data_IF_334870496687
#
_entry.id   IF_334870496687
#
_cell.length_a   1.000
_cell.length_b   1.000
_cell.length_c   1.000
_cell.angle_alpha   90.00
_cell.angle_beta   90.00
_cell.angle_gamma   90.00
#
_symmetry.space_group_name_H-M   'P 1'
#
loop_
_entity.id
_entity.type
_entity.pdbx_description
1 polymer ?
#
# COMPACT_ATOMS: atom_id res chain seq x y z
N UNK A 1 -1.68 15.78 20.78
CA UNK A 1 -1.23 13.91 20.21
C UNK A 1 0.11 13.54 20.38
N UNK A 2 0.83 14.10 19.25
CA UNK A 2 2.32 13.67 19.26
C UNK A 2 3.39 14.02 20.62
N UNK A 3 2.92 14.99 20.78
CA UNK A 3 3.68 15.21 22.38
C UNK A 3 3.38 14.45 23.39
N UNK A 4 2.34 14.58 23.50
CA UNK A 4 1.74 13.24 24.92
C UNK A 4 2.02 12.14 24.24
N UNK A 5 2.27 11.56 23.43
CA UNK A 5 2.92 10.49 23.43
C UNK A 5 4.37 10.55 22.74
N UNK A 6 5.47 11.46 22.51
CA UNK A 6 6.76 11.29 23.06
C UNK A 6 7.14 11.62 24.13
N UNK A 7 6.54 11.90 25.11
CA UNK A 7 6.46 12.08 26.50
C UNK A 7 6.08 11.42 27.20
N UNK A 8 5.46 10.28 27.25
CA UNK A 8 5.01 8.83 27.01
C UNK A 8 6.27 7.69 27.20
N UNK A 9 6.38 7.88 25.86
CA UNK A 9 7.88 7.03 25.39
C UNK A 9 8.87 7.59 26.13
N UNK A 10 9.44 8.82 26.59
CA UNK A 10 10.44 9.14 27.18
C UNK A 10 10.67 8.89 28.23
N UNK A 11 9.58 8.85 29.08
CA UNK A 11 9.50 8.57 31.02
C UNK A 11 9.16 7.14 30.70
N UNK A 12 8.62 6.48 29.47
CA UNK A 12 9.02 4.47 29.33
C UNK A 12 9.98 4.51 29.53
N UNK A 13 11.09 5.22 29.17
CA UNK A 13 12.84 4.86 28.85
C UNK A 13 12.93 3.74 27.78
N UNK A 14 11.93 3.65 26.90
CA UNK A 14 12.02 3.41 25.19
C UNK A 14 12.99 3.85 24.55
N UNK A 15 14.07 2.98 24.15
CA UNK A 15 15.40 3.12 23.54
C UNK A 15 15.05 2.97 22.06
N UNK A 16 14.11 1.96 21.53
CA UNK A 16 14.15 1.79 20.04
C UNK A 16 12.66 1.54 19.60
N UNK A 17 12.17 2.23 18.51
CA UNK A 17 11.11 2.59 17.95
C UNK A 17 10.91 1.86 16.51
N UNK A 18 10.30 1.03 16.40
CA UNK A 18 9.29 0.30 15.45
C UNK A 18 8.29 0.54 14.35
N UNK A 19 8.50 1.31 13.50
CA UNK A 19 7.62 2.10 12.65
C UNK A 19 7.20 1.26 11.28
N UNK A 20 5.89 0.81 10.95
CA UNK A 20 5.63 0.61 10.05
C UNK A 20 4.60 1.74 9.43
N UNK A 21 5.69 2.24 8.31
CA UNK A 21 5.14 3.45 7.55
C UNK A 21 4.65 3.05 5.75
N UNK A 22 4.44 3.94 4.75
CA UNK A 22 4.42 3.27 3.51
C UNK A 22 4.92 3.63 2.69
N UNK A 23 5.42 3.24 1.68
CA UNK A 23 6.19 3.43 0.38
C UNK A 23 5.48 4.72 -0.34
N UNK A 24 6.64 5.70 -0.90
CA UNK A 24 6.56 6.74 -1.44
C UNK A 24 5.92 8.15 -0.39
N UNK A 25 5.76 7.74 0.45
CA UNK A 25 5.68 8.80 1.46
C UNK A 25 6.49 9.98 1.47
N UNK A 26 7.27 10.34 0.75
CA UNK A 26 8.52 11.31 1.05
C UNK A 26 8.55 11.65 -0.01
N UNK A 27 7.65 11.04 -1.05
CA UNK A 27 7.98 11.94 -2.90
C UNK A 27 7.17 13.19 -2.78
N UNK A 28 7.80 13.71 -4.05
CA UNK A 28 7.34 15.22 -4.37
C UNK A 28 5.79 14.60 -4.40
N UNK A 29 4.93 15.29 -4.07
CA UNK A 29 3.16 15.74 -4.54
C UNK A 29 2.52 14.23 -3.20
N UNK A 30 3.58 13.70 -2.31
CA UNK A 30 2.80 13.02 -1.63
C UNK A 30 2.18 13.57 -0.43
N UNK A 31 2.69 15.08 0.05
CA UNK A 31 2.08 15.60 0.93
C UNK A 31 0.88 16.45 0.40
N UNK A 32 0.52 16.66 -0.74
CA UNK A 32 -1.17 16.32 -1.11
C UNK A 32 -1.99 15.00 -0.58
N UNK A 33 -1.51 14.22 -0.49
CA UNK A 33 -2.29 13.07 0.02
C UNK A 33 -2.50 12.38 1.40
N UNK A 34 -3.36 13.02 1.88
CA UNK A 34 -3.15 13.11 3.63
C UNK A 34 -2.78 12.03 4.34
N UNK A 35 -3.34 10.81 4.15
CA UNK A 35 -2.74 9.16 4.12
C UNK A 35 -0.99 9.42 4.47
N UNK A 36 -0.43 9.57 3.00
CA UNK A 36 1.01 9.49 3.02
C UNK A 36 1.36 10.61 3.88
N UNK A 37 0.97 11.80 3.93
CA UNK A 37 1.39 12.89 4.31
C UNK A 37 1.69 12.73 6.09
N UNK A 38 0.59 12.03 6.47
CA UNK A 38 0.64 11.98 8.31
C UNK A 38 1.18 10.61 8.56
N UNK A 39 1.80 9.32 7.46
CA UNK A 39 2.67 8.88 7.53
C UNK A 39 4.47 9.45 7.75
N UNK A 40 4.51 9.77 6.50
CA UNK A 40 5.89 11.31 6.74
C UNK A 40 6.08 12.35 7.79
N UNK A 41 5.00 13.17 8.55
CA UNK A 41 5.11 13.36 9.31
C UNK A 41 5.47 13.01 10.70
N UNK A 42 4.80 11.44 10.73
CA UNK A 42 5.52 10.35 12.01
C UNK A 42 6.71 9.98 11.77
N UNK A 43 7.22 9.73 10.61
CA UNK A 43 8.48 9.38 10.65
C UNK A 43 9.84 10.66 11.05
N UNK A 44 9.56 11.64 10.27
CA UNK A 44 10.31 13.13 10.45
C UNK A 44 10.23 12.95 12.24
N UNK A 45 9.32 13.02 13.24
CA UNK A 45 9.24 13.24 14.34
C UNK A 45 9.99 12.04 14.95
N UNK A 46 9.76 10.92 14.60
CA UNK A 46 10.53 9.46 15.32
C UNK A 46 11.98 10.07 14.60
N UNK A 47 12.44 10.44 13.79
CA UNK A 47 13.88 11.03 13.57
C UNK A 47 14.17 11.80 14.05
N UNK A 48 13.37 13.02 15.19
CA UNK A 48 14.04 13.55 15.46
C UNK A 48 14.36 13.29 17.49
N UNK A 49 14.06 12.44 17.42
CA UNK A 49 13.91 11.25 18.89
C UNK A 49 15.74 11.17 19.39
N UNK A 50 15.96 11.44 20.07
CA UNK A 50 16.84 10.71 20.81
C UNK A 50 16.87 9.03 21.52
N UNK A 51 16.19 8.42 20.25
CA UNK A 51 16.83 6.65 20.35
C UNK A 51 16.35 6.74 18.71
N UNK A 52 17.22 5.15 19.19
CA UNK A 52 16.91 3.98 17.41
C UNK A 52 15.46 4.11 17.34
N UNK A 53 15.97 3.71 15.66
CA UNK A 53 14.36 3.36 15.10
C UNK A 53 14.32 2.86 14.09
N UNK A 54 13.60 1.72 13.60
CA UNK A 54 13.96 1.17 11.75
C UNK A 54 12.25 1.30 11.45
N UNK A 55 12.17 2.19 10.22
CA UNK A 55 11.14 2.64 9.58
C UNK A 55 10.81 1.36 8.53
N UNK A 56 9.74 0.96 8.22
CA UNK A 56 9.12 -0.02 7.28
C UNK A 56 8.16 0.74 6.44
N UNK A 57 8.45 0.38 5.09
CA UNK A 57 7.71 1.34 4.17
C UNK A 57 7.64 0.09 3.23
N UNK A 58 6.30 -0.42 3.45
CA UNK A 58 5.60 -1.49 2.65
C UNK A 58 5.00 -1.17 1.15
N UNK A 59 5.44 -1.62 0.09
CA UNK A 59 4.77 -1.16 -1.21
C UNK A 59 2.93 -1.60 -1.13
N UNK A 60 2.54 -2.65 -0.78
CA UNK A 60 1.20 -3.10 -0.57
C UNK A 60 1.22 -4.28 -0.49
N UNK A 61 0.22 -5.46 -0.31
CA UNK A 61 0.15 -6.14 0.16
C UNK A 61 -0.68 -7.43 -0.56
N UNK A 62 -0.69 -8.39 -0.67
CA UNK A 62 -1.31 -9.01 -1.30
C UNK A 62 -2.82 -9.09 -1.39
N UNK A 63 -3.45 -9.33 0.49
CA UNK A 63 -4.26 -9.24 0.73
C UNK A 63 -5.49 -8.13 0.17
N UNK A 64 -4.74 -6.87 0.07
CA UNK A 64 -5.79 -5.91 0.10
C UNK A 64 -5.64 -5.39 -1.31
N UNK A 65 -4.60 -6.16 -2.35
CA UNK A 65 -5.03 -6.10 -3.69
C UNK A 65 -6.26 -7.07 -4.48
N UNK A 66 -6.30 -8.14 -3.72
CA UNK A 66 -7.17 -9.37 -3.73
C UNK A 66 -8.72 -8.85 -3.21
N UNK A 67 -9.07 -8.36 -2.24
CA UNK A 67 -9.79 -7.44 -1.85
C UNK A 67 -10.33 -6.19 -2.45
N UNK A 68 -9.03 -5.40 -2.71
CA UNK A 68 -9.93 -4.35 -3.93
C UNK A 68 -10.44 -4.93 -5.17
N UNK A 69 -9.64 -6.08 -5.83
CA UNK A 69 -10.31 -6.16 -7.03
C UNK A 69 -11.11 -7.10 -7.15
N UNK A 70 -11.55 -8.05 -6.14
CA UNK A 70 -12.46 -9.09 -5.89
C UNK A 70 -14.01 -8.00 -6.50
N UNK A 71 -14.30 -6.93 -5.72
CA UNK A 71 -16.06 -6.75 -6.17
C UNK A 71 -15.82 -6.06 -7.79
N UNK A 72 -14.99 -6.10 -8.84
CA UNK A 72 -14.79 -5.95 -10.29
C UNK A 72 -14.42 -7.23 -10.67
N UNK A 73 -13.84 -8.08 -10.18
CA UNK A 73 -14.00 -9.52 -10.63
C UNK A 73 -14.76 -10.11 -10.00
N UNK A 74 -15.80 -9.90 -9.12
CA UNK A 74 -17.22 -10.21 -9.35
C UNK A 74 -18.40 -9.77 -10.14
N UNK A 75 -17.82 -8.62 -10.52
CA UNK A 75 -18.75 -7.49 -11.84
C UNK A 75 -18.71 -7.74 -12.76
N UNK A 76 -17.46 -8.42 -13.18
CA UNK A 76 -17.03 -9.00 -14.53
C UNK A 76 -16.22 -7.82 -15.41
N UNK A 77 -16.09 -6.45 -14.55
CA UNK A 77 -15.37 -5.48 -15.02
C UNK A 77 -14.31 -4.71 -14.53
N UNK A 78 -13.18 -4.51 -14.55
CA UNK A 78 -11.91 -3.72 -13.87
C UNK A 78 -12.14 -2.37 -14.22
N UNK A 79 -11.79 -1.57 -13.27
CA UNK A 79 -11.70 -0.15 -13.53
C UNK A 79 -9.86 0.77 -13.20
N UNK A 80 -9.43 0.93 -14.28
CA UNK A 80 -8.10 1.22 -14.04
C UNK A 80 -7.56 2.87 -14.96
N UNK A 81 -6.90 3.33 -14.00
CA UNK A 81 -6.49 4.46 -14.30
C UNK A 81 -6.37 4.91 -16.00
N UNK A 82 -7.02 5.64 -17.21
CA UNK A 82 -6.88 6.02 -18.32
C UNK A 82 -5.10 6.29 -18.14
N UNK A 83 -4.18 5.51 -19.09
CA UNK A 83 -2.65 6.25 -19.44
C UNK A 83 -1.91 5.43 -18.27
N UNK A 84 -2.46 5.14 -17.43
CA UNK A 84 -1.70 4.12 -16.26
C UNK A 84 -1.63 2.45 -15.39
N UNK A 85 -2.26 2.27 -16.75
CA UNK A 85 -1.93 0.42 -16.80
C UNK A 85 -0.64 -0.03 -16.33
N UNK A 86 0.14 0.85 -16.95
CA UNK A 86 1.45 0.09 -16.74
C UNK A 86 2.37 0.31 -15.49
N UNK A 87 1.83 1.60 -14.48
CA UNK A 87 2.25 1.80 -12.86
C UNK A 87 2.27 0.40 -12.72
N UNK A 88 3.35 0.40 -11.37
CA UNK A 88 4.05 -1.11 -11.46
C UNK A 88 4.01 -0.93 -9.74
N UNK A 89 3.91 -2.30 -9.65
CA UNK A 89 4.04 -2.28 -7.74
C UNK A 89 4.63 -3.71 -7.76
N UNK A 90 5.54 -4.14 -6.53
CA UNK A 90 6.25 -5.16 -6.02
C UNK A 90 5.29 -5.58 -4.63
N UNK A 91 4.11 -5.85 -4.65
CA UNK A 91 3.24 -6.44 -3.65
C UNK A 91 3.81 -7.57 -2.82
N UNK A 92 3.62 -7.63 -1.23
CA UNK A 92 4.07 -8.25 -0.53
C UNK A 92 3.57 -9.25 0.31
N UNK A 93 3.71 -10.30 0.59
CA UNK A 93 2.98 -11.25 1.65
C UNK A 93 3.23 -11.34 2.98
N UNK A 94 1.78 -10.58 3.66
CA UNK A 94 1.78 -9.96 5.50
C UNK A 94 2.58 -10.86 5.88
N UNK A 95 2.49 -12.03 5.97
CA UNK A 95 4.34 -13.60 6.99
C UNK A 95 5.49 -12.64 6.50
N UNK A 96 5.41 -13.07 5.04
CA UNK A 96 6.75 -12.52 4.67
C UNK A 96 7.43 -10.82 5.50
N UNK A 97 6.01 -10.18 4.72
CA UNK A 97 6.69 -9.23 5.83
C UNK A 97 7.11 -9.07 7.13
N UNK A 98 6.01 -9.63 7.72
CA UNK A 98 6.15 -9.64 9.44
C UNK A 98 7.80 -10.70 9.79
N UNK A 99 7.97 -11.79 9.05
CA UNK A 99 9.11 -12.55 9.31
C UNK A 99 10.24 -11.29 9.16
N UNK A 100 10.10 -10.65 7.97
CA UNK A 100 11.36 -9.16 7.86
C UNK A 100 11.54 -8.60 9.01
N UNK A 101 10.14 -7.68 9.29
CA UNK A 101 10.36 -7.09 10.76
C UNK A 101 10.79 -7.85 12.15
N UNK A 102 10.43 -8.84 12.01
CA UNK A 102 11.15 -9.97 13.26
C UNK A 102 12.71 -9.73 12.78
N UNK A 103 13.19 -10.35 11.47
CA UNK A 103 14.39 -10.51 11.28
C UNK A 103 15.37 -8.88 11.39
N UNK A 104 14.99 -7.86 11.24
CA UNK A 104 15.17 -6.51 10.94
C UNK A 104 14.81 -5.24 12.44
N UNK A 105 14.52 -5.94 13.28
CA UNK A 105 13.79 -5.04 14.66
C UNK A 105 14.88 -4.25 15.55
N UNK A 106 15.72 -5.28 15.47
CA UNK A 106 17.41 -4.65 16.09
C UNK A 106 18.12 -3.97 15.22
N UNK A 107 18.17 -3.58 14.34
CA UNK A 107 18.65 -2.93 13.71
C UNK A 107 18.46 -1.43 13.82
N UNK A 108 19.67 -0.52 13.56
CA UNK A 108 19.51 1.09 14.45
C UNK A 108 19.59 1.96 13.11
N UNK A 109 18.82 3.26 13.05
CA UNK A 109 18.45 4.71 12.39
C UNK A 109 18.46 4.07 11.17
N UNK A 110 17.40 2.96 10.38
CA UNK A 110 17.54 2.44 9.40
C UNK A 110 15.67 2.60 8.45
N UNK A 111 15.83 2.85 7.56
CA UNK A 111 14.16 2.99 6.79
C UNK A 111 14.45 1.87 5.47
N UNK A 112 13.05 0.98 5.87
CA UNK A 112 13.76 0.03 4.49
C UNK A 112 12.52 0.42 3.39
N UNK A 113 12.62 0.10 1.91
CA UNK A 113 11.42 0.23 1.29
C UNK A 113 11.04 -1.04 0.50
N UNK A 114 10.12 -1.66 1.46
CA UNK A 114 9.81 -3.06 1.38
C UNK A 114 8.92 -3.51 0.09
N UNK A 115 9.28 -4.69 -0.75
CA UNK A 115 8.19 -5.09 -1.40
C UNK A 115 8.90 -6.44 -1.84
N UNK A 116 7.46 -7.19 -2.18
CA UNK A 116 8.01 -8.80 -2.94
C UNK A 116 9.40 -8.62 -3.69
N UNK A 117 9.02 -9.81 -4.10
CA UNK A 117 10.00 -10.40 -5.43
C UNK A 117 9.91 -10.21 -6.36
N UNK A 118 8.37 -10.40 -6.86
CA UNK A 118 7.46 -10.19 -8.01
C UNK A 118 7.21 -8.59 -8.69
N UNK A 119 7.63 -7.90 -9.42
CA UNK A 119 6.59 -6.62 -9.89
C UNK A 119 6.10 -7.06 -11.21
N UNK A 120 4.86 -6.63 -10.83
CA UNK A 120 4.29 -6.40 -11.76
C UNK A 120 3.14 -5.04 -11.94
N UNK A 121 2.61 -4.95 -13.24
CA UNK A 121 1.61 -3.91 -13.64
C UNK A 121 0.13 -4.18 -12.94
N UNK A 122 -0.43 -3.06 -12.34
CA UNK A 122 -1.74 -3.69 -11.89
C UNK A 122 -2.80 -3.93 -13.36
N UNK A 123 -2.54 -3.76 -14.46
CA UNK A 123 -3.06 -4.60 -15.34
C UNK A 123 -2.82 -5.83 -15.42
N UNK A 124 -1.44 -6.06 -15.31
CA UNK A 124 -1.20 -7.91 -15.12
C UNK A 124 -1.52 -8.20 -14.33
N UNK A 125 -1.69 -7.82 -12.65
CA UNK A 125 -2.48 -8.36 -11.62
C UNK A 125 -4.18 -8.62 -11.82
N UNK A 126 -4.66 -7.31 -12.50
CA UNK A 126 -6.33 -7.56 -12.56
C UNK A 126 -6.18 -9.08 -14.12
N UNK A 127 -5.39 -9.29 -14.41
CA UNK A 127 -5.25 -10.22 -15.43
C UNK A 127 -5.46 -11.72 -14.98
N UNK A 128 -4.72 -11.76 -14.06
CA UNK A 128 -4.48 -12.72 -12.92
C UNK A 128 -5.21 -13.39 -11.90
N UNK A 129 -6.49 -11.73 -11.62
CA UNK A 129 -7.74 -12.00 -10.67
C UNK A 129 -8.54 -12.73 -11.53
N UNK A 130 -8.56 -11.93 -12.81
CA UNK A 130 -10.01 -12.51 -13.59
C UNK A 130 -9.42 -13.98 -14.06
N UNK A 131 -8.10 -13.71 -14.38
CA UNK A 131 -7.96 -15.75 -14.62
C UNK A 131 -8.45 -16.52 -13.69
N UNK A 132 -8.00 -16.68 -12.51
CA UNK A 132 -8.25 -17.13 -11.08
C UNK A 132 -9.39 -17.29 -11.19
N UNK A 133 -10.65 -16.20 -11.46
CA UNK A 133 -11.71 -16.91 -11.31
C UNK A 133 -12.73 -17.09 -12.63
N UNK A 134 -12.04 -17.72 -13.51
CA UNK A 134 -12.47 -18.49 -15.10
C UNK A 134 -13.00 -17.43 -15.37
N UNK A 135 -13.16 -15.72 -15.55
CA UNK A 135 -13.84 -14.35 -15.80
C UNK A 135 -12.79 -14.06 -17.28
N UNK A 136 -13.52 -13.87 -18.20
CA UNK A 136 -12.82 -12.89 -19.20
C UNK A 136 -12.51 -11.44 -18.31
N UNK A 137 -10.90 -10.61 -18.53
CA UNK A 137 -10.88 -9.48 -18.13
C UNK A 137 -11.32 -8.86 -19.48
N UNK A 138 -12.41 -7.46 -18.98
CA UNK A 138 -12.57 -6.21 -19.40
C UNK A 138 -12.15 -4.65 -18.54
N UNK A 139 -11.55 -4.32 -19.27
CA UNK A 139 -10.91 -3.08 -18.78
C UNK A 139 -11.55 -1.60 -19.01
N UNK A 140 -12.30 -1.09 -18.06
CA UNK A 140 -12.95 0.21 -18.17
C UNK A 140 -11.71 1.15 -18.28
N UNK A 141 -11.86 2.34 -18.61
CA UNK A 141 -10.76 3.01 -18.38
C UNK A 141 -10.83 4.23 -17.87
N UNK A 142 -10.40 4.64 -16.79
CA UNK A 142 -11.10 5.92 -15.83
C UNK A 142 -10.68 7.08 -16.04
N UNK A 143 -10.76 8.21 -16.41
CA UNK A 143 -10.04 9.50 -16.37
C UNK A 143 -9.66 9.70 -15.16
N UNK A 144 -8.26 10.08 -14.74
CA UNK A 144 -7.44 10.12 -13.72
C UNK A 144 -8.00 11.51 -12.87
N UNK A 145 -8.58 12.50 -13.22
CA UNK A 145 -9.64 14.23 -13.14
C UNK A 145 -10.83 13.86 -12.20
N UNK A 146 -11.18 12.62 -12.79
CA UNK A 146 -12.71 12.13 -11.92
C UNK A 146 -12.36 11.76 -10.47
N UNK A 147 -11.09 11.00 -9.88
CA UNK A 147 -11.16 10.46 -8.88
C UNK A 147 -10.85 11.99 -7.89
N UNK A 148 -9.99 13.25 -8.69
CA UNK A 148 -10.71 14.80 -8.33
C UNK A 148 -11.83 15.01 -7.55
N UNK A 149 -12.53 15.24 -8.67
CA UNK A 149 -14.06 15.68 -8.64
C UNK A 149 -14.69 14.37 -7.73
N UNK A 150 -14.58 13.32 -7.67
CA UNK A 150 -15.03 12.04 -6.48
C UNK A 150 -15.01 12.37 -5.37
N UNK A 151 -13.60 12.42 -4.96
CA UNK A 151 -13.31 13.15 -3.68
C UNK A 151 -13.56 14.09 -2.99
N UNK A 152 -14.37 14.99 -3.92
CA UNK A 152 -14.44 16.60 -3.39
C UNK A 152 -16.09 16.56 -3.26
N UNK A 153 -17.05 15.93 -3.59
CA UNK A 153 -18.26 15.52 -3.23
C UNK A 153 -18.51 15.43 -2.29
N UNK A 154 -19.60 16.19 -1.50
CA UNK A 154 -20.27 16.56 0.05
C UNK A 154 -20.71 15.08 0.44
N UNK A 155 -21.41 14.19 -0.13
CA UNK A 155 -21.14 12.94 0.11
C UNK A 155 -20.50 12.21 0.32
N UNK A 156 -19.01 11.97 -0.35
CA UNK A 156 -17.91 11.04 0.13
C UNK A 156 -17.19 12.12 1.42
N UNK A 157 -17.15 13.31 1.12
CA UNK A 157 -16.63 14.35 2.25
C UNK A 157 -17.11 13.90 3.67
N UNK A 158 -18.63 14.16 3.37
CA UNK A 158 -19.53 13.74 5.01
C UNK A 158 -19.23 12.07 5.13
N UNK A 159 -18.93 11.36 4.30
CA UNK A 159 -18.59 9.71 4.80
C UNK A 159 -17.05 9.22 4.96
N UNK A 160 -16.10 10.31 5.22
CA UNK A 160 -15.10 10.02 5.51
C UNK A 160 -14.31 9.43 4.13
N UNK A 161 -14.80 9.59 3.44
CA UNK A 161 -13.95 8.74 2.06
C UNK A 161 -13.25 9.63 1.28
N UNK A 162 -12.69 10.96 1.66
CA UNK A 162 -12.00 11.76 0.91
C UNK A 162 -10.61 11.30 0.57
N UNK A 163 -9.94 10.52 1.67
CA UNK A 163 -8.79 10.42 1.63
C UNK A 163 -8.05 8.88 1.48
N UNK A 164 -9.28 8.40 1.44
CA UNK A 164 -8.97 7.27 0.64
C UNK A 164 -8.48 6.75 -0.95
N UNK A 165 -9.77 7.67 -1.04
CA UNK A 165 -10.01 8.54 -2.66
C UNK A 165 -8.70 8.67 -3.38
N UNK A 166 -8.31 9.82 -2.39
CA UNK A 166 -7.05 10.45 -2.76
C UNK A 166 -5.39 9.40 -2.99
N UNK A 167 -6.09 8.52 -1.85
CA UNK A 167 -4.72 7.20 -1.36
C UNK A 167 -4.76 6.64 -2.83
N UNK A 168 -6.04 6.12 -2.94
CA UNK A 168 -6.07 5.23 -4.64
C UNK A 168 -5.82 5.55 -5.54
N UNK A 169 -6.14 7.56 -6.10
CA UNK A 169 -5.42 7.89 -7.00
C UNK A 169 -3.85 7.71 -6.75
N UNK A 170 -3.06 8.17 -6.13
CA UNK A 170 -1.93 8.35 -5.83
C UNK A 170 -1.23 7.00 -6.29
N UNK A 171 -1.64 5.71 -5.60
CA UNK A 171 -1.33 4.35 -5.72
C UNK A 171 -1.40 3.58 -6.87
N UNK A 172 -2.86 4.32 -7.87
CA UNK A 172 -2.98 4.10 -9.07
C UNK A 172 -2.31 4.66 -10.39
N UNK A 173 -1.82 5.59 -9.81
CA UNK A 173 -0.49 6.68 -10.80
C UNK A 173 0.69 7.12 -10.81
N UNK A 174 1.09 6.10 -9.23
CA UNK A 174 2.84 6.22 -9.08
C UNK A 174 3.36 4.92 -9.06
N UNK A 175 4.55 4.23 -9.38
CA UNK A 175 5.18 2.89 -9.46
C UNK A 175 5.25 3.30 -7.83
N UNK A 176 5.23 1.96 -7.44
CA UNK A 176 5.18 1.40 -5.92
C UNK A 176 6.24 0.24 -6.11
N UNK A 177 7.55 0.26 -6.13
CA UNK A 177 8.24 -0.53 -6.01
C UNK A 177 9.42 -0.52 -5.05
N UNK A 178 9.29 -1.15 -3.88
CA UNK A 178 10.24 -1.75 -3.16
C UNK A 178 12.14 -1.92 -3.23
N UNK A 179 12.69 -0.84 -2.91
CA UNK A 179 14.01 -1.96 -3.38
C UNK A 179 14.55 -2.81 -2.54
N UNK A 180 14.39 -3.24 -1.51
CA UNK A 180 14.01 -4.23 -0.92
C UNK A 180 13.26 -5.35 -0.66
N UNK A 181 13.84 -6.25 -1.27
CA UNK A 181 12.67 -7.81 -1.57
C UNK A 181 12.63 -8.65 -0.56
N UNK A 182 11.54 -9.10 -0.19
CA UNK A 182 11.53 -10.20 1.21
C UNK A 182 10.39 -11.23 0.25
N UNK A 183 10.51 -11.94 1.17
CA UNK A 183 9.58 -13.74 0.89
C UNK A 183 10.04 -14.06 -0.61
N UNK A 184 9.28 -15.68 -0.49
CA UNK A 184 9.18 -16.56 -1.33
C UNK A 184 8.61 -16.30 -2.37
N UNK A 185 6.43 -15.91 -1.59
CA UNK A 185 5.57 -16.49 -1.94
C UNK A 185 5.21 -15.68 -3.39
N UNK A 186 4.80 -16.23 -4.14
CA UNK A 186 4.43 -16.14 -5.66
C UNK A 186 2.68 -15.21 -5.57
N UNK A 187 2.93 -14.19 -5.64
CA UNK A 187 1.20 -13.33 -5.83
C UNK A 187 0.16 -14.38 -6.83
N UNK A 188 0.93 -14.24 -8.05
CA UNK A 188 0.02 -15.75 -8.98
C UNK A 188 -0.81 -16.55 -7.93
N UNK A 189 0.12 -17.46 -7.26
CA UNK A 189 -0.20 -18.52 -6.43
C UNK A 189 -1.31 -18.08 -5.21
N UNK A 190 -1.48 -16.93 -4.64
CA UNK A 190 -2.15 -16.16 -3.72
C UNK A 190 -3.43 -15.90 -4.39
N UNK A 191 -3.32 -15.35 -5.49
CA UNK A 191 -4.37 -14.90 -6.06
C UNK A 191 -5.69 -16.04 -7.01
N UNK A 192 -4.90 -17.15 -6.99
CA UNK A 192 -5.25 -18.30 -7.35
C UNK A 192 -5.72 -19.41 -6.66
N UNK A 193 -5.28 -18.95 -5.06
CA UNK A 193 -5.96 -19.63 -4.00
C UNK A 193 -7.46 -18.77 -3.67
N UNK A 194 -7.07 -17.57 -3.56
CA UNK A 194 -8.07 -16.82 -2.90
C UNK A 194 -9.69 -16.38 -3.89
N UNK A 195 -9.06 -16.59 -5.08
CA UNK A 195 -10.35 -16.57 -6.00
C UNK A 195 -10.86 -18.56 -6.48
N UNK A 196 -9.96 -18.92 -6.40
CA UNK A 196 -10.06 -20.52 -6.79
C UNK A 196 -11.29 -21.49 -5.91
N UNK A 197 -10.95 -21.09 -4.61
CA UNK A 197 -11.82 -21.45 -3.59
C UNK A 197 -13.27 -21.11 -3.67
N UNK A 198 -13.45 -19.67 -4.37
CA UNK A 198 -15.09 -19.65 -4.52
C UNK A 198 -15.31 -20.07 -5.91
N UNK A 199 -14.82 -21.07 -6.62
CA UNK A 199 -15.87 -21.28 -7.87
C UNK A 199 -15.99 -22.85 -7.57
N UNK A 200 -15.81 -23.16 -5.96
CA UNK A 200 -17.01 -24.48 -5.92
C UNK A 200 -17.94 -24.40 -4.90
#
# INVERSE_FOLDING_TARGET
>A
QWKDFRDTFENAGVKKFNYISVISCDEPGAEKVPMLHAKYLVEEEIKKQDMEYVIYRPTGYFYDIAKVFKPYVDKGEMQLLKGYGHVKANVVDCPDFAQFIVDHMMDTNVTYNIGGKETYTYEEMAAMCFEAANKPLKIKWVPIWLFGVLANLPKIKKAGKHDIILFSKWTLSHDLVGDTCTGDKSFAEYIKNYFGKESK
#
